data_IF_488340855452
#
_entry.id   IF_488340855452
#
_cell.length_a   1.000
_cell.length_b   1.000
_cell.length_c   1.000
_cell.angle_alpha   90.00
_cell.angle_beta   90.00
_cell.angle_gamma   90.00
#
_symmetry.space_group_name_H-M   'P 1'
#
loop_
_entity.id
_entity.type
_entity.pdbx_description
1 polymer ?
#
# COMPACT_ATOMS: atom_id res chain seq x y z
N UNK A 1 2.22 -16.14 7.58
CA UNK A 1 1.03 -16.80 6.97
C UNK A 1 0.07 -16.99 8.98
N UNK A 2 -1.31 -16.66 8.31
CA UNK A 2 -2.29 -16.41 9.44
C UNK A 2 -3.11 -17.24 9.21
N UNK A 3 -3.67 -18.05 10.44
CA UNK A 3 -5.41 -18.45 10.45
C UNK A 3 -6.22 -18.18 10.41
N UNK A 4 -7.62 -18.10 10.44
CA UNK A 4 -8.68 -17.04 10.69
C UNK A 4 -9.00 -15.54 9.99
N UNK A 5 -8.02 -15.28 9.15
CA UNK A 5 -8.21 -14.53 8.18
C UNK A 5 -9.83 -14.08 7.34
N UNK A 6 -10.39 -13.24 6.89
CA UNK A 6 -11.54 -13.15 5.69
C UNK A 6 -11.45 -13.32 4.35
N UNK A 7 -9.27 -13.66 4.39
CA UNK A 7 -9.41 -14.24 2.58
C UNK A 7 -9.50 -15.02 2.37
N UNK A 8 -10.31 -15.50 1.38
CA UNK A 8 -10.86 -16.88 0.79
C UNK A 8 -9.86 -17.66 -0.07
N UNK A 9 -9.31 -16.73 -1.00
CA UNK A 9 -8.66 -17.43 -1.93
C UNK A 9 -7.58 -16.15 -2.16
N UNK A 10 -6.00 -16.59 -2.23
CA UNK A 10 -4.67 -15.99 -3.11
C UNK A 10 -4.41 -16.34 -4.30
N UNK A 11 -3.53 -15.05 -4.74
CA UNK A 11 -3.14 -15.05 -6.28
C UNK A 11 -1.26 -14.35 -5.74
N UNK A 12 -0.34 -14.75 -5.94
CA UNK A 12 0.59 -13.48 -5.97
C UNK A 12 0.93 -13.95 -7.82
N UNK A 13 1.90 -12.81 -7.96
CA UNK A 13 3.27 -12.79 -8.72
C UNK A 13 4.57 -12.15 -8.26
N UNK A 14 5.34 -12.72 -8.85
CA UNK A 14 6.66 -11.90 -8.78
C UNK A 14 6.99 -11.48 -10.03
N UNK A 15 7.75 -10.43 -10.35
CA UNK A 15 8.27 -9.83 -11.84
C UNK A 15 9.34 -9.04 -11.40
N UNK A 16 10.01 -8.71 -12.72
CA UNK A 16 11.10 -7.77 -12.36
C UNK A 16 10.96 -6.35 -12.79
N UNK A 17 9.24 -5.92 -13.18
CA UNK A 17 8.92 -5.10 -13.41
C UNK A 17 7.13 -5.05 -12.18
N UNK A 18 6.64 -4.16 -12.35
CA UNK A 18 5.44 -3.61 -11.61
C UNK A 18 4.16 -4.23 -12.26
N UNK A 19 3.85 -5.15 -11.73
CA UNK A 19 2.90 -6.08 -12.70
C UNK A 19 1.47 -5.47 -12.94
N UNK A 20 1.01 -4.28 -13.52
CA UNK A 20 0.18 -3.21 -13.63
C UNK A 20 -1.08 -4.28 -14.40
N UNK A 21 -0.78 -4.62 -15.60
CA UNK A 21 -1.59 -6.26 -16.19
C UNK A 21 -1.91 -7.08 -15.58
N UNK A 22 -1.39 -7.83 -14.82
CA UNK A 22 -1.89 -8.95 -14.41
C UNK A 22 -2.61 -8.14 -12.95
N UNK A 23 -2.27 -7.49 -12.25
CA UNK A 23 -2.71 -6.39 -10.80
C UNK A 23 -4.59 -6.52 -11.55
N UNK A 24 -4.51 -5.50 -12.72
CA UNK A 24 -5.58 -5.05 -13.39
C UNK A 24 -6.59 -6.38 -14.05
N UNK A 25 -6.13 -7.48 -14.52
CA UNK A 25 -7.01 -8.49 -14.69
C UNK A 25 -7.27 -9.05 -13.30
N UNK A 26 -6.64 -9.23 -12.30
CA UNK A 26 -6.89 -9.85 -11.14
C UNK A 26 -8.31 -8.69 -9.87
N UNK A 27 -7.78 -7.50 -10.66
CA UNK A 27 -9.22 -7.41 -10.09
C UNK A 27 -10.60 -7.40 -11.06
N UNK A 28 -10.48 -7.71 -12.06
CA UNK A 28 -12.13 -7.97 -12.65
C UNK A 28 -11.78 -9.69 -12.54
N UNK A 29 -10.80 -10.48 -11.94
CA UNK A 29 -11.61 -11.78 -11.05
C UNK A 29 -11.98 -11.24 -9.38
N UNK A 30 -12.35 -10.36 -8.91
CA UNK A 30 -12.77 -9.74 -7.66
C UNK A 30 -11.31 -9.70 -6.88
N UNK A 31 -9.86 -10.17 -6.98
CA UNK A 31 -9.15 -9.93 -6.47
C UNK A 31 -8.29 -8.49 -5.93
N UNK A 32 -8.20 -8.20 -4.50
CA UNK A 32 -7.54 -6.79 -4.24
C UNK A 32 -5.57 -7.34 -3.56
N UNK A 33 -4.90 -6.38 -4.09
CA UNK A 33 -3.94 -6.90 -3.59
C UNK A 33 -3.50 -6.16 -2.01
N UNK A 34 -3.58 -7.28 -1.35
CA UNK A 34 -3.37 -7.14 0.46
C UNK A 34 -2.01 -7.10 0.61
N UNK A 35 -0.96 -7.95 0.03
CA UNK A 35 0.66 -7.82 0.38
C UNK A 35 1.25 -6.96 -1.17
N UNK A 36 2.52 -6.72 -0.41
CA UNK A 36 3.41 -6.58 -1.52
C UNK A 36 4.86 -6.29 -0.55
N UNK A 37 5.81 -6.83 -1.29
CA UNK A 37 7.27 -6.83 -0.68
C UNK A 37 8.08 -6.74 -2.34
N UNK A 38 9.52 -5.91 -1.72
CA UNK A 38 10.22 -6.37 -2.94
C UNK A 38 11.76 -6.49 -2.33
N UNK A 39 12.40 -7.17 -3.92
CA UNK A 39 13.81 -7.11 -3.76
C UNK A 39 14.83 -6.91 -4.49
N UNK A 40 15.80 -5.95 -4.66
CA UNK A 40 16.22 -5.43 -5.77
C UNK A 40 15.40 -4.81 -6.48
N UNK A 41 14.80 -5.03 -7.69
CA UNK A 41 13.90 -4.35 -8.62
C UNK A 41 12.94 -5.11 -8.79
N UNK A 42 12.95 -6.23 -7.98
CA UNK A 42 11.72 -7.41 -7.85
C UNK A 42 10.62 -7.16 -7.23
N UNK A 43 9.05 -7.12 -7.67
CA UNK A 43 8.27 -7.05 -6.84
C UNK A 43 7.54 -8.32 -6.46
N UNK A 44 7.27 -8.55 -5.96
CA UNK A 44 6.49 -9.96 -4.90
C UNK A 44 5.30 -8.97 -4.75
N UNK A 45 3.76 -9.26 -5.17
CA UNK A 45 2.83 -9.06 -5.27
C UNK A 45 1.69 -10.47 -4.54
N UNK A 46 0.95 -10.21 -3.75
CA UNK A 46 0.41 -10.99 -3.01
C UNK A 46 -1.34 -9.97 -3.16
N UNK A 47 -2.36 -10.82 -3.97
CA UNK A 47 -3.52 -10.80 -4.15
C UNK A 47 -4.59 -11.58 -3.08
N UNK A 48 -5.66 -11.00 -2.82
CA UNK A 48 -7.02 -11.72 -2.11
C UNK A 48 -7.79 -11.44 -3.06
N UNK A 49 -9.18 -12.80 -2.83
CA UNK A 49 -10.59 -12.26 -2.49
C UNK A 49 -11.16 -12.51 -1.12
N UNK A 50 -12.12 -11.45 -0.82
CA UNK A 50 -12.63 -11.35 0.54
C UNK A 50 -11.59 -10.29 1.46
N UNK A 51 -10.94 -9.13 0.49
CA UNK A 51 -10.11 -7.87 1.56
C UNK A 51 -11.21 -7.34 1.97
N UNK A 52 -12.27 -7.53 1.80
CA UNK A 52 -12.97 -6.40 2.11
C UNK A 52 -13.20 -4.72 1.38
N UNK A 53 -12.30 -5.12 0.36
CA UNK A 53 -12.38 -3.62 -0.76
C UNK A 53 -13.58 -3.71 -1.45
N UNK A 54 -14.13 -2.57 -1.70
CA UNK A 54 -15.13 -1.87 -2.78
C UNK A 54 -14.48 -1.75 -4.50
N UNK A 55 -13.20 -1.01 -4.14
CA UNK A 55 -12.34 -0.51 -4.94
C UNK A 55 -10.88 -0.30 -4.60
N UNK A 56 -10.06 -0.37 -5.62
CA UNK A 56 -8.67 -0.23 -5.26
C UNK A 56 -7.98 0.19 -6.38
N UNK A 57 -6.71 1.32 -6.27
CA UNK A 57 -6.31 1.82 -7.29
C UNK A 57 -4.32 1.76 -7.11
N UNK A 58 -3.69 2.03 -7.68
CA UNK A 58 -2.13 2.26 -7.58
C UNK A 58 -1.78 3.32 -7.87
N UNK A 59 -1.10 4.52 -6.75
CA UNK A 59 -0.48 5.32 -7.31
C UNK A 59 1.53 4.93 -7.29
N UNK A 60 1.60 4.87 -8.47
CA UNK A 60 3.38 4.28 -8.94
C UNK A 60 4.08 5.60 -8.95
N UNK A 61 4.85 5.86 -8.79
CA UNK A 61 5.90 7.25 -8.93
C UNK A 61 7.28 6.49 -9.04
N UNK A 62 8.32 7.41 -9.49
CA UNK A 62 9.87 7.38 -9.73
C UNK A 62 10.17 8.00 -8.28
N UNK A 63 9.26 9.11 -8.07
CA UNK A 63 9.61 9.52 -6.53
C UNK A 63 8.80 9.45 -5.51
N UNK A 64 7.71 10.13 -5.03
CA UNK A 64 6.48 10.31 -4.20
C UNK A 64 5.58 10.58 -4.74
N UNK A 65 4.40 9.86 -4.78
CA UNK A 65 3.02 10.31 -5.38
C UNK A 65 1.96 11.48 -4.37
N UNK A 66 2.99 12.08 -3.99
CA UNK A 66 2.13 12.69 -2.61
C UNK A 66 0.62 13.77 -3.42
N UNK A 67 0.42 14.30 -4.53
CA UNK A 67 -0.38 14.84 -5.21
C UNK A 67 -1.88 13.71 -5.62
N UNK A 68 -1.26 12.59 -6.12
CA UNK A 68 -2.22 11.20 -6.31
C UNK A 68 -2.63 11.05 -4.91
N UNK A 69 -1.93 10.90 -3.60
CA UNK A 69 -2.27 10.10 -2.42
C UNK A 69 -3.28 11.15 -1.95
N UNK A 70 -2.87 12.30 -1.76
CA UNK A 70 -4.19 13.37 -0.97
C UNK A 70 -5.36 13.32 -1.82
N UNK A 71 -5.44 13.30 -3.69
CA UNK A 71 -6.22 13.38 -4.30
C UNK A 71 -7.48 12.05 -4.12
N UNK A 72 -6.88 11.26 -3.74
CA UNK A 72 -7.29 9.57 -2.87
C UNK A 72 -7.70 9.63 -1.93
N UNK A 73 -7.31 10.18 -0.92
CA UNK A 73 -7.74 10.73 0.39
C UNK A 73 -9.27 11.01 0.23
N UNK A 74 -9.40 12.22 -0.23
CA UNK A 74 -10.49 12.77 -0.65
C UNK A 74 -11.69 12.57 -1.16
N UNK A 75 -11.33 11.31 -2.22
CA UNK A 75 -12.21 10.42 -2.86
C UNK A 75 -12.65 8.92 -1.81
N UNK A 76 -11.94 9.15 -0.56
CA UNK A 76 -12.27 8.02 0.02
C UNK A 76 -11.71 6.51 0.22
N UNK A 77 -10.62 6.59 -0.78
CA UNK A 77 -9.41 5.82 -0.52
C UNK A 77 -8.59 6.05 0.45
N UNK A 78 -8.02 4.52 1.05
CA UNK A 78 -7.16 4.57 2.12
C UNK A 78 -5.68 3.64 1.78
N UNK A 79 -4.90 4.51 2.03
CA UNK A 79 -3.19 3.20 1.80
C UNK A 79 -3.39 2.14 2.35
N UNK A 80 -3.17 1.15 1.93
CA UNK A 80 -3.49 -0.57 2.18
C UNK A 80 -2.12 -1.22 1.96
N UNK A 81 -1.53 -0.61 1.14
CA UNK A 81 -0.08 -1.73 0.95
C UNK A 81 1.17 -0.48 0.67
N UNK A 82 2.03 -0.81 0.91
CA UNK A 82 3.12 0.25 0.50
C UNK A 82 4.53 -0.95 0.07
N UNK A 83 5.29 -0.56 -0.97
CA UNK A 83 6.21 -1.23 -1.57
C UNK A 83 7.06 -0.09 -2.14
N UNK A 84 8.15 -0.34 -2.17
CA UNK A 84 9.44 0.26 -3.07
C UNK A 84 10.33 -0.19 -3.98
N UNK A 85 11.13 0.34 -4.69
CA UNK A 85 12.31 -0.21 -4.77
C UNK A 85 13.24 1.14 -5.01
N UNK A 86 14.47 0.92 -5.58
CA UNK A 86 15.21 2.05 -5.87
C UNK A 86 14.92 3.10 -6.85
N UNK A 87 13.68 2.56 -7.00
CA UNK A 87 13.69 3.66 -8.90
C UNK A 87 11.55 3.98 -8.64
N UNK A 88 11.74 3.39 -7.74
CA UNK A 88 9.90 3.16 -7.76
C UNK A 88 9.29 3.17 -6.46
N UNK A 89 8.42 3.89 -6.07
CA UNK A 89 7.34 3.59 -5.09
C UNK A 89 5.67 3.48 -5.14
N UNK A 90 5.61 2.51 -4.76
CA UNK A 90 4.05 1.99 -5.10
C UNK A 90 3.22 2.06 -3.88
N UNK A 91 1.69 2.65 -4.36
CA UNK A 91 0.94 3.07 -2.66
C UNK A 91 -0.06 2.25 -3.82
N UNK A 92 -0.54 1.01 -2.81
CA UNK A 92 -2.16 0.78 -3.13
C UNK A 92 -3.16 1.05 -2.20
N UNK A 93 -4.42 1.87 -2.56
CA UNK A 93 -4.99 2.46 -2.04
C UNK A 93 -6.19 2.07 -2.58
N UNK A 94 -7.16 1.77 -1.23
CA UNK A 94 -8.02 0.66 -1.21
C UNK A 94 -9.97 1.48 -0.88
N UNK A 95 -10.42 1.29 -1.04
CA UNK A 95 -12.02 1.98 -0.52
C UNK A 95 -12.41 0.75 0.16
N UNK A 96 -12.52 0.84 1.51
CA UNK A 96 -12.85 -0.33 2.51
C UNK A 96 -14.65 -0.53 2.38
N UNK A 97 -15.43 -1.82 2.10
CA UNK A 97 -16.71 -1.85 2.25
C UNK A 97 -17.48 -1.63 3.38
N UNK A 98 -16.64 -1.58 4.77
CA UNK A 98 -16.71 -1.10 5.78
C UNK A 98 -16.41 0.19 6.39
N UNK A 99 -17.13 1.24 7.07
CA UNK A 99 -16.26 2.32 7.17
C UNK A 99 -14.97 1.66 8.25
N UNK A 100 -13.92 2.57 7.65
CA UNK A 100 -12.93 2.31 8.07
C UNK A 100 -12.68 2.81 10.07
N UNK A 101 -12.03 2.06 10.75
CA UNK A 101 -11.85 2.27 12.03
C UNK A 101 -10.83 3.54 12.29
N UNK A 102 -10.03 3.80 11.15
CA UNK A 102 -8.93 5.23 11.29
C UNK A 102 -9.78 6.18 10.66
N UNK A 103 -9.85 7.39 11.13
CA UNK A 103 -10.46 8.53 11.40
C UNK A 103 -9.11 9.22 10.23
N UNK A 104 -8.14 9.10 10.06
CA UNK A 104 -7.26 9.81 9.26
C UNK A 104 -5.83 9.17 9.57
N UNK A 105 -5.18 9.65 7.42
CA UNK A 105 -3.73 8.67 7.07
C UNK A 105 -2.99 9.78 7.12
N UNK A 106 -1.50 9.31 7.35
CA UNK A 106 -0.86 10.43 7.11
C UNK A 106 0.85 9.52 6.27
N UNK A 107 1.16 10.37 5.80
CA UNK A 107 2.75 10.07 5.10
C UNK A 107 3.91 10.78 5.30
N UNK A 108 4.61 9.93 5.82
CA UNK A 108 5.84 10.88 6.03
C UNK A 108 7.60 9.63 5.33
N UNK A 109 7.95 10.41 4.11
CA UNK A 109 9.32 10.19 3.34
C UNK A 109 10.47 10.92 4.19
N UNK A 110 11.59 9.89 4.71
CA UNK A 110 12.72 10.38 5.40
C UNK A 110 13.99 9.95 4.66
N UNK A 111 15.29 10.23 5.27
CA UNK A 111 16.38 9.12 4.76
C UNK A 111 16.89 8.35 6.03
N UNK A 112 16.44 9.06 7.10
CA UNK A 112 16.65 8.18 8.70
C UNK A 112 15.39 7.65 9.51
N UNK A 113 15.26 6.92 10.17
CA UNK A 113 14.25 6.40 10.76
C UNK A 113 13.87 7.56 11.44
N UNK A 114 12.53 7.94 11.64
CA UNK A 114 12.00 8.84 11.78
C UNK A 114 11.48 8.64 13.56
N UNK A 115 12.52 8.34 14.14
CA UNK A 115 12.39 8.14 15.66
C UNK A 115 11.24 9.50 16.16
N UNK A 116 11.93 10.46 16.57
CA UNK A 116 11.04 11.61 17.27
C UNK A 116 9.75 11.77 16.17
N UNK A 117 9.73 11.87 15.24
CA UNK A 117 8.38 12.42 14.76
C UNK A 117 7.23 10.89 15.29
N UNK A 118 7.36 10.16 15.31
CA UNK A 118 6.99 8.68 15.69
C UNK A 118 6.80 8.87 16.68
N UNK A 119 7.58 9.11 18.02
CA UNK A 119 6.67 9.23 18.48
C UNK A 119 5.63 10.86 19.15
N UNK A 120 6.04 11.63 18.69
CA UNK A 120 5.15 12.96 18.46
C UNK A 120 4.00 12.46 18.20
N UNK A 121 3.58 11.53 16.93
CA UNK A 121 2.44 11.31 16.55
C UNK A 121 1.45 9.84 17.65
N UNK A 122 2.47 9.03 17.89
CA UNK A 122 1.97 8.36 19.07
C UNK A 122 1.39 9.27 20.31
N UNK A 123 1.87 10.18 20.51
CA UNK A 123 1.08 11.25 21.75
C UNK A 123 0.07 11.87 21.30
N UNK A 124 -0.07 11.41 19.55
CA UNK A 124 -1.24 12.08 18.95
C UNK A 124 -2.38 10.91 18.84
N UNK A 125 -2.29 9.88 19.15
CA UNK A 125 -3.45 8.63 18.63
C UNK A 125 -2.73 8.26 17.41
N UNK A 126 -1.88 8.36 16.88
CA UNK A 126 -1.70 8.28 15.15
C UNK A 126 -0.43 7.04 15.17
N UNK A 127 -0.87 6.26 14.26
CA UNK A 127 0.04 4.53 14.84
C UNK A 127 0.80 4.43 13.23
N UNK A 128 2.18 3.31 13.35
CA UNK A 128 2.66 2.92 11.79
C UNK A 128 1.32 2.20 11.57
N UNK A 129 0.72 2.17 10.30
CA UNK A 129 -0.10 1.04 9.65
C UNK A 129 0.73 0.47 8.64
N UNK A 130 1.80 1.01 7.98
CA UNK A 130 2.49 0.37 6.62
C UNK A 130 4.23 1.53 6.39
N UNK A 131 5.44 0.62 6.18
CA UNK A 131 6.23 0.88 5.58
C UNK A 131 6.59 0.17 4.90
N UNK A 132 7.46 0.96 4.30
CA UNK A 132 8.66 0.41 2.88
C UNK A 132 9.54 1.07 2.97
N UNK A 133 11.00 0.66 2.74
CA UNK A 133 12.40 1.25 2.05
C UNK A 133 12.28 1.20 0.68
N UNK A 134 12.60 2.15 0.44
CA UNK A 134 13.24 2.65 -1.18
C UNK A 134 14.51 3.69 -1.42
N UNK A 135 14.16 4.28 -2.13
CA UNK A 135 15.00 5.67 -2.68
C UNK A 135 14.50 6.96 -1.59
N UNK A 136 15.37 7.33 -1.04
CA UNK A 136 15.38 8.22 -0.40
C UNK A 136 15.70 9.66 -1.20
N UNK A 137 15.10 10.98 -1.32
CA UNK A 137 15.50 12.59 -1.59
C UNK A 137 16.80 13.21 -0.97
N UNK A 138 17.41 12.38 -1.65
CA UNK A 138 19.15 13.12 -0.70
C UNK A 138 18.98 14.77 -1.17
#
# INVERSE_FOLDING_TARGET
MSKGTSYLQQSYKVSESFPFKWINKKWREGFHVTSMATSGSRWGVVMSRGAGFSDQVVELDFLYPSEGIHRRWDSGYRITATAATWDQAAFVLSVPRRRPADETQETLRTSAFPSTHVKEKWAKNLYIASVCYGRTVS
#
